data_IF_583365230776
#
_entry.id   IF_583365230776
#
_cell.length_a   1.000
_cell.length_b   1.000
_cell.length_c   1.000
_cell.angle_alpha   90.00
_cell.angle_beta   90.00
_cell.angle_gamma   90.00
#
_symmetry.space_group_name_H-M   'P 1'
#
loop_
_entity.id
_entity.type
_entity.pdbx_description
1 polymer ?
#
# COMPACT_ATOMS: atom_id res chain seq x y z
N UNK A 1 18.31 -16.11 -16.75
CA UNK A 1 17.28 -17.41 -16.55
C UNK A 1 16.14 -17.39 -17.27
N UNK A 2 15.58 -18.18 -18.05
CA UNK A 2 14.63 -18.75 -18.57
C UNK A 2 13.66 -19.19 -18.02
N UNK A 3 12.54 -18.86 -17.08
CA UNK A 3 11.54 -19.62 -16.29
C UNK A 3 10.31 -19.45 -17.39
N UNK A 4 9.00 -20.15 -17.30
CA UNK A 4 8.02 -20.20 -17.71
C UNK A 4 7.10 -18.96 -16.91
N UNK A 5 7.10 -18.35 -15.89
CA UNK A 5 6.78 -16.69 -15.52
C UNK A 5 7.45 -16.02 -16.38
N UNK A 6 8.54 -16.06 -16.56
CA UNK A 6 9.38 -14.86 -16.90
C UNK A 6 8.96 -14.67 -18.56
N UNK A 7 8.60 -16.06 -19.18
CA UNK A 7 7.60 -16.30 -20.87
C UNK A 7 6.63 -15.83 -21.07
N UNK A 8 5.75 -16.16 -19.83
CA UNK A 8 4.13 -15.45 -19.38
C UNK A 8 4.16 -14.20 -18.94
N UNK A 9 5.31 -13.88 -18.43
CA UNK A 9 5.08 -11.62 -18.05
C UNK A 9 6.01 -10.63 -19.00
N UNK A 10 6.86 -11.69 -19.53
CA UNK A 10 8.00 -10.65 -21.20
C UNK A 10 9.48 -10.29 -20.02
N UNK A 11 9.31 -10.87 -18.95
CA UNK A 11 10.55 -10.57 -18.02
C UNK A 11 11.75 -11.28 -18.44
N UNK A 12 13.10 -10.55 -17.75
CA UNK A 12 13.73 -11.08 -18.46
C UNK A 12 14.52 -12.25 -16.99
N UNK A 13 14.28 -11.77 -15.60
CA UNK A 13 14.48 -12.66 -14.27
C UNK A 13 13.12 -12.40 -13.46
N UNK A 14 12.85 -13.62 -12.85
CA UNK A 14 12.00 -13.89 -12.16
C UNK A 14 12.12 -13.94 -10.79
N UNK A 15 12.24 -12.42 -10.80
CA UNK A 15 12.01 -11.51 -9.66
C UNK A 15 10.88 -10.32 -9.70
N UNK A 16 10.65 -10.52 -8.41
CA UNK A 16 9.31 -9.65 -8.06
C UNK A 16 9.70 -9.25 -6.38
N UNK A 17 9.71 -7.82 -6.85
CA UNK A 17 10.04 -6.49 -5.80
C UNK A 17 9.02 -6.16 -4.90
N UNK A 18 8.50 -6.34 -4.23
CA UNK A 18 7.30 -5.90 -3.36
C UNK A 18 7.80 -4.62 -2.83
N UNK A 19 7.47 -3.18 -2.71
CA UNK A 19 7.60 -1.92 -2.20
C UNK A 19 6.44 -1.06 -2.18
N UNK A 20 7.14 0.05 -1.18
CA UNK A 20 5.75 1.16 -1.49
C UNK A 20 6.36 2.30 -1.94
N UNK A 21 7.60 2.08 -2.78
CA UNK A 21 8.07 3.41 -3.14
C UNK A 21 8.18 3.56 -5.11
N UNK A 22 7.26 4.35 -5.46
CA UNK A 22 7.19 4.27 -7.24
C UNK A 22 8.44 3.88 -8.05
N UNK A 23 9.57 4.97 -7.33
CA UNK A 23 10.50 4.71 -8.19
C UNK A 23 11.44 3.65 -8.18
N UNK A 24 11.56 2.74 -7.05
CA UNK A 24 11.45 1.41 -6.93
C UNK A 24 10.92 0.53 -7.86
N UNK A 25 10.19 0.74 -7.77
CA UNK A 25 9.12 -0.14 -8.80
C UNK A 25 9.45 0.00 -10.20
N UNK A 26 9.55 1.17 -10.55
CA UNK A 26 10.30 1.47 -12.17
C UNK A 26 11.48 0.92 -12.33
N UNK A 27 12.54 1.44 -10.95
CA UNK A 27 13.72 0.90 -11.41
C UNK A 27 13.59 -0.95 -11.66
N UNK A 28 13.02 -1.54 -10.60
CA UNK A 28 13.65 -2.76 -10.64
C UNK A 28 12.92 -3.88 -12.22
N UNK A 29 11.65 -2.76 -12.38
CA UNK A 29 11.20 -3.46 -14.01
C UNK A 29 11.52 -3.36 -14.96
N UNK A 30 12.23 -2.20 -15.13
CA UNK A 30 13.54 -1.65 -16.12
C UNK A 30 14.48 -2.68 -15.59
N UNK A 31 15.33 -2.81 -14.81
CA UNK A 31 16.66 -4.03 -14.51
C UNK A 31 15.70 -5.25 -14.65
N UNK A 32 14.67 -5.84 -15.56
CA UNK A 32 14.17 -6.85 -16.24
C UNK A 32 13.43 -7.85 -15.29
N UNK A 33 12.92 -6.98 -14.06
CA UNK A 33 12.35 -7.85 -12.73
C UNK A 33 10.81 -7.50 -13.01
N UNK A 34 10.02 -7.47 -12.21
CA UNK A 34 8.73 -7.00 -11.82
C UNK A 34 8.82 -6.35 -10.58
N UNK A 35 8.70 -4.90 -10.71
CA UNK A 35 8.12 -4.01 -9.23
C UNK A 35 6.75 -4.22 -9.04
N UNK A 36 6.50 -4.38 -7.72
CA UNK A 36 5.39 -4.51 -7.17
C UNK A 36 4.84 -3.29 -5.94
N UNK A 37 4.02 -2.44 -6.58
CA UNK A 37 3.57 -1.31 -5.76
C UNK A 37 2.18 -1.90 -4.12
N UNK A 38 2.89 -1.69 -3.48
CA UNK A 38 1.84 -2.40 -2.39
C UNK A 38 0.73 -0.77 -2.29
N UNK A 39 -0.24 -1.26 -2.67
CA UNK A 39 -1.66 0.11 -2.27
C UNK A 39 -1.99 0.07 -1.10
N UNK A 40 -1.82 -1.00 -0.17
CA UNK A 40 -2.74 -0.37 1.06
C UNK A 40 -2.95 0.75 1.87
N UNK A 41 -1.50 1.43 1.80
CA UNK A 41 -1.55 2.33 2.86
C UNK A 41 -1.96 3.63 1.57
N UNK A 42 -2.61 3.98 0.56
CA UNK A 42 -3.14 4.87 -0.47
C UNK A 42 -4.85 5.27 -0.33
N UNK A 43 -5.36 6.19 -0.54
CA UNK A 43 -6.23 6.37 -1.13
C UNK A 43 -6.56 6.12 -2.63
N UNK A 44 -7.80 5.93 -2.86
CA UNK A 44 -7.56 5.79 -4.83
C UNK A 44 -7.39 6.73 -5.24
N UNK A 45 -7.55 7.51 -5.03
CA UNK A 45 -6.92 8.93 -5.73
C UNK A 45 -5.30 8.97 -5.67
N UNK A 46 -5.10 9.25 -4.67
CA UNK A 46 -3.48 8.69 -4.19
C UNK A 46 -2.84 7.95 -4.92
N UNK A 47 -3.49 6.70 -5.04
CA UNK A 47 -3.00 5.33 -5.90
C UNK A 47 -3.01 5.75 -7.34
N UNK A 48 -3.76 6.62 -7.71
CA UNK A 48 -3.54 7.12 -9.08
C UNK A 48 -2.29 8.23 -9.39
N UNK A 49 -2.60 8.87 -8.68
CA UNK A 49 -1.40 9.70 -8.33
C UNK A 49 -0.04 9.19 -8.53
N UNK A 50 0.02 7.85 -8.00
CA UNK A 50 1.74 6.85 -7.67
C UNK A 50 1.59 6.24 -9.20
N UNK A 51 0.37 5.64 -9.50
CA UNK A 51 0.41 4.79 -10.82
C UNK A 51 0.61 5.76 -12.16
N UNK A 52 0.07 6.88 -12.25
CA UNK A 52 0.44 7.80 -13.36
C UNK A 52 1.52 8.26 -13.20
N UNK A 53 2.43 8.22 -12.55
CA UNK A 53 4.00 8.48 -11.91
C UNK A 53 4.48 7.39 -13.04
N UNK A 54 4.30 6.24 -12.30
CA UNK A 54 5.02 4.99 -12.71
C UNK A 54 4.89 4.65 -14.23
N UNK A 55 3.57 5.33 -14.96
CA UNK A 55 3.07 4.77 -16.16
C UNK A 55 4.07 5.60 -17.21
N UNK A 56 4.31 6.78 -16.63
CA UNK A 56 5.07 8.34 -17.18
C UNK A 56 6.82 7.99 -17.30
N UNK A 57 7.13 6.83 -16.25
CA UNK A 57 8.68 6.39 -16.36
C UNK A 57 9.28 5.38 -15.97
N UNK A 58 8.04 4.04 -16.76
CA UNK A 58 8.48 2.64 -16.75
C UNK A 58 8.79 2.66 -18.08
N UNK A 59 7.98 3.40 -19.26
CA UNK A 59 7.83 2.94 -20.78
C UNK A 59 7.56 1.18 -20.46
N UNK A 60 7.83 0.61 -21.70
CA UNK A 60 7.26 -0.66 -22.31
C UNK A 60 7.72 -1.51 -20.94
N UNK A 61 7.63 -1.90 -19.77
CA UNK A 61 7.83 -2.34 -19.10
C UNK A 61 6.94 -2.92 -18.22
N UNK A 62 6.70 -4.33 -17.86
CA UNK A 62 5.37 -4.25 -17.02
C UNK A 62 5.70 -4.23 -15.08
N UNK A 63 4.20 -3.90 -15.03
CA UNK A 63 5.03 -3.79 -13.27
C UNK A 63 3.52 -4.23 -12.18
N UNK A 64 3.38 -4.79 -11.24
CA UNK A 64 2.20 -5.11 -10.74
C UNK A 64 1.65 -4.03 -9.04
N UNK A 65 0.90 -4.26 -8.87
CA UNK A 65 -0.01 -3.79 -7.52
C UNK A 65 -0.55 -4.53 -6.60
N UNK A 66 -0.09 -4.86 -5.39
CA UNK A 66 -0.82 -5.55 -4.98
C UNK A 66 -1.76 -4.93 -3.62
N UNK A 67 -2.98 -5.51 -3.83
CA UNK A 67 -3.84 -4.82 -2.85
C UNK A 67 -4.31 -6.08 -1.90
N UNK A 68 -5.32 -5.75 -0.46
CA UNK A 68 -5.37 -6.85 0.33
C UNK A 68 -6.39 -6.87 0.62
N UNK A 69 -7.16 -8.00 0.28
CA UNK A 69 -8.84 -8.30 0.64
C UNK A 69 -8.68 -9.33 1.81
N UNK A 70 -8.96 -9.29 2.60
CA UNK A 70 -8.82 -9.69 3.60
C UNK A 70 -10.85 -10.24 3.72
N UNK A 71 -10.47 -11.75 4.19
CA UNK A 71 -11.67 -12.21 4.52
C UNK A 71 -12.36 -12.27 5.63
N UNK A 72 -12.19 -11.72 6.54
CA UNK A 72 -12.54 -11.93 7.77
C UNK A 72 -11.82 -10.78 8.83
N UNK A 73 -12.05 -9.86 9.77
CA UNK A 73 -11.61 -8.78 10.26
C UNK A 73 -12.50 -8.61 11.07
N UNK A 74 -12.20 -8.12 12.44
CA UNK A 74 -12.49 -7.38 13.40
C UNK A 74 -13.70 -6.09 12.86
N UNK A 75 -15.15 -6.20 13.82
CA UNK A 75 -15.38 -4.81 12.91
C UNK A 75 -16.18 -5.14 11.35
N UNK A 76 -15.77 -6.22 10.86
CA UNK A 76 -16.34 -6.47 9.64
C UNK A 76 -17.85 -6.27 9.15
N UNK A 77 -18.29 -6.44 10.15
CA UNK A 77 -20.10 -5.62 10.35
C UNK A 77 -20.07 -4.51 10.50
N UNK A 78 -19.63 -3.66 11.10
CA UNK A 78 -19.40 -2.30 10.86
C UNK A 78 -19.29 -1.63 9.29
N UNK A 79 -20.03 -0.93 8.53
CA UNK A 79 -19.92 -0.69 6.99
C UNK A 79 -19.63 1.07 7.23
N UNK A 80 -19.27 1.29 8.31
CA UNK A 80 -19.22 3.38 8.77
C UNK A 80 -17.92 3.34 8.93
N UNK A 81 -17.24 3.67 7.87
CA UNK A 81 -15.33 3.86 8.10
C UNK A 81 -15.30 4.58 9.57
N UNK A 82 -16.06 5.12 9.71
CA UNK A 82 -16.02 6.02 11.21
C UNK A 82 -15.45 5.69 12.48
N UNK A 83 -16.64 4.70 12.33
CA UNK A 83 -17.58 4.49 13.25
C UNK A 83 -16.28 2.83 13.61
N UNK A 84 -16.02 2.24 12.56
CA UNK A 84 -15.05 0.95 12.64
C UNK A 84 -13.61 1.46 13.06
N UNK A 85 -13.01 2.84 12.53
CA UNK A 85 -12.23 3.18 13.18
C UNK A 85 -11.94 3.67 14.49
N UNK A 86 -12.93 3.96 15.24
CA UNK A 86 -13.12 4.51 16.81
C UNK A 86 -13.57 3.32 17.80
N UNK A 87 -14.04 2.18 17.08
CA UNK A 87 -14.12 0.85 17.44
C UNK A 87 -12.89 -0.05 17.23
N UNK A 88 -11.83 0.57 16.15
CA UNK A 88 -10.36 -0.28 16.89
C UNK A 88 -9.34 0.49 17.54
N UNK A 89 -9.40 1.52 17.05
CA UNK A 89 -9.00 2.80 18.48
C UNK A 89 -9.38 2.09 19.82
N UNK A 90 -10.51 1.81 20.20
CA UNK A 90 -10.92 1.89 21.60
C UNK A 90 -10.35 0.08 22.09
N UNK A 91 -9.60 -0.54 21.09
CA UNK A 91 -9.29 -1.99 21.20
C UNK A 91 -7.72 -1.64 21.81
N UNK A 92 -7.13 -0.86 21.24
CA UNK A 92 -6.03 -0.48 21.41
C UNK A 92 -5.92 -0.41 23.05
N UNK A 93 -4.86 -1.13 23.93
CA UNK A 93 -4.69 -0.76 25.58
C UNK A 93 -4.19 0.68 25.25
N UNK A 94 -4.45 1.15 26.47
CA UNK A 94 -3.47 2.86 27.00
C UNK A 94 -2.13 2.41 27.60
N UNK A 95 -2.23 0.87 28.09
CA UNK A 95 -0.30 0.77 28.29
C UNK A 95 0.49 0.81 26.97
N UNK A 96 -0.19 0.55 26.03
CA UNK A 96 0.47 0.65 24.66
C UNK A 96 0.42 1.55 24.24
N UNK A 97 -0.17 2.50 24.25
CA UNK A 97 -0.29 4.27 23.72
C UNK A 97 0.86 5.00 24.33
N UNK A 98 0.44 4.46 25.92
CA UNK A 98 1.75 5.61 27.16
C UNK A 98 2.91 5.04 26.75
N UNK A 99 3.35 3.63 26.38
CA UNK A 99 4.73 3.09 25.75
C UNK A 99 5.22 3.87 24.85
N UNK A 100 4.30 3.83 23.76
CA UNK A 100 4.45 4.48 22.30
C UNK A 100 5.07 6.04 22.83
N UNK A 101 4.05 6.57 23.29
CA UNK A 101 4.39 7.98 23.72
C UNK A 101 5.61 8.22 24.70
N UNK A 102 5.83 7.61 25.31
CA UNK A 102 6.87 7.71 26.49
C UNK A 102 8.23 7.26 25.32
N UNK A 103 8.19 6.32 24.31
CA UNK A 103 9.67 5.74 23.36
C UNK A 103 9.74 7.20 22.85
N UNK A 104 8.98 8.12 22.09
CA UNK A 104 9.04 9.14 21.34
C UNK A 104 9.55 10.23 21.77
N UNK A 105 8.93 9.91 23.05
CA UNK A 105 9.34 11.19 24.20
C UNK A 105 10.99 11.46 24.02
N UNK A 106 11.39 9.97 24.58
CA UNK A 106 12.76 9.45 25.03
C UNK A 106 13.53 9.61 24.08
N UNK A 107 12.80 9.51 22.61
CA UNK A 107 14.08 9.32 21.29
C UNK A 107 14.13 10.69 20.97
N UNK A 108 13.21 11.81 21.44
CA UNK A 108 13.63 13.39 20.54
C UNK A 108 12.60 13.36 19.41
N UNK A 109 11.86 12.57 19.31
CA UNK A 109 10.94 12.47 17.83
C UNK A 109 10.12 13.45 18.33
N UNK A 110 10.16 14.60 17.32
CA UNK A 110 9.06 15.90 17.09
C UNK A 110 7.60 15.53 16.91
N UNK A 111 6.70 15.81 16.91
CA UNK A 111 5.28 15.55 16.68
C UNK A 111 5.66 15.69 15.27
N UNK A 112 4.67 14.78 13.81
CA UNK A 112 4.93 14.62 13.56
C UNK A 112 3.91 15.74 12.28
N UNK A 113 4.41 16.52 11.39
CA UNK A 113 3.65 17.90 11.11
C UNK A 113 2.28 17.51 10.38
N UNK A 114 1.65 17.60 11.01
CA UNK A 114 -0.37 17.20 9.81
C UNK A 114 0.30 17.18 8.68
N UNK A 115 0.54 16.07 7.88
CA UNK A 115 0.88 15.57 6.61
C UNK A 115 0.10 15.50 5.95
N UNK A 116 -0.71 15.80 4.69
CA UNK A 116 -1.56 15.07 3.42
C UNK A 116 -0.93 13.56 3.61
N UNK A 117 -0.25 12.93 4.67
CA UNK A 117 0.04 11.44 4.25
C UNK A 117 -1.21 10.46 3.47
N UNK A 118 -0.45 9.43 3.65
CA UNK A 118 -1.56 8.13 2.71
C UNK A 118 -3.08 8.96 3.63
N UNK A 119 -4.08 9.07 3.86
CA UNK A 119 -5.36 9.11 4.46
C UNK A 119 -5.77 7.50 4.01
N UNK A 120 -5.71 6.70 3.55
CA UNK A 120 -5.81 5.66 3.93
C UNK A 120 -5.70 4.72 4.95
N UNK A 121 -4.86 5.19 6.17
CA UNK A 121 -4.82 4.65 7.54
C UNK A 121 -5.07 3.29 7.52
N UNK A 122 -5.52 3.23 8.93
CA UNK A 122 -5.84 1.54 9.40
C UNK A 122 -6.31 1.05 8.67
N UNK A 123 -7.47 1.74 7.85
CA UNK A 123 -8.86 0.44 7.01
C UNK A 123 -8.02 0.49 5.46
N UNK A 124 -6.93 0.91 4.76
CA UNK A 124 -6.56 0.67 3.81
C UNK A 124 -6.82 -0.79 3.51
N UNK A 125 -7.39 -1.67 4.09
CA UNK A 125 -6.84 -3.28 4.11
C UNK A 125 -8.61 -3.56 4.01
N UNK A 126 -9.42 -2.89 4.15
CA UNK A 126 -11.03 -3.37 4.03
C UNK A 126 -11.39 -3.34 2.82
N UNK A 127 -12.97 -4.06 2.90
CA UNK A 127 -13.20 -4.62 0.89
C UNK A 127 -14.21 -3.05 0.66
N UNK A 128 -14.07 -1.84 1.43
CA UNK A 128 -14.21 -0.63 1.11
C UNK A 128 -13.32 0.38 0.71
N UNK A 129 -12.07 -0.28 1.00
CA UNK A 129 -10.82 0.54 0.09
C UNK A 129 -10.55 -0.24 -1.18
N UNK A 130 -10.35 -1.59 -0.80
CA UNK A 130 -9.44 -2.33 -1.92
C UNK A 130 -10.27 -2.12 -2.87
N UNK A 131 -11.53 -2.56 -3.11
CA UNK A 131 -12.55 -2.63 -4.95
C UNK A 131 -12.15 -1.16 -5.08
N UNK A 132 -12.36 0.04 -4.53
CA UNK A 132 -11.67 1.16 -5.79
C UNK A 132 -10.33 1.11 -6.14
N UNK A 133 -9.02 0.61 -5.32
CA UNK A 133 -7.92 0.28 -5.58
C UNK A 133 -7.66 -0.32 -6.60
N UNK A 134 -8.70 -1.81 -6.75
CA UNK A 134 -8.81 -2.60 -7.54
C UNK A 134 -8.93 -1.68 -9.09
N UNK A 135 -9.98 -1.03 -8.96
CA UNK A 135 -10.45 -0.36 -10.36
C UNK A 135 -10.01 0.77 -10.65
N UNK A 136 -9.03 1.39 -9.86
CA UNK A 136 -7.50 2.33 -10.50
C UNK A 136 -6.90 1.25 -10.61
N UNK A 137 -6.65 0.60 -10.18
CA UNK A 137 -5.26 -0.30 -11.04
C UNK A 137 -5.64 -0.87 -12.09
N UNK A 138 -6.71 -1.24 -12.15
CA UNK A 138 -7.21 -1.65 -13.74
C UNK A 138 -6.93 -0.86 -15.20
N UNK A 139 -7.11 0.18 -14.72
CA UNK A 139 -7.19 1.31 -15.64
C UNK A 139 -5.72 1.44 -16.54
N UNK A 140 -4.36 1.34 -15.63
CA UNK A 140 -3.18 1.31 -15.68
C UNK A 140 -2.38 -0.09 -16.50
#
# INVERSE_FOLDING_TARGET
>A
MKTDICKKLGIEYPIFAFTHCRDVVVAVSKAGGIGVLGAVGYSPDQLKEELDWIDAHIGDYSYGVDTVIPQKYEGMEEKDPEQLLEQLQKMIPDEHRKFVDNLLTESGVPEAPETNGPKGGLLGWTEATAEPQIEEALKH
#
